data_IF_441263183977
#
_entry.id   IF_441263183977
#
_cell.length_a   1.000
_cell.length_b   1.000
_cell.length_c   1.000
_cell.angle_alpha   90.00
_cell.angle_beta   90.00
_cell.angle_gamma   90.00
#
_symmetry.space_group_name_H-M   'P 1'
#
loop_
_entity.id
_entity.type
_entity.pdbx_description
1 polymer ?
#
# COMPACT_ATOMS: atom_id res chain seq x y z
N UNK A 1 -32.46 -6.30 9.32
CA UNK A 1 -31.27 -7.60 8.28
C UNK A 1 -29.53 -6.93 8.62
N UNK A 2 -28.90 -7.52 9.06
CA UNK A 2 -27.88 -7.15 9.54
C UNK A 2 -26.61 -7.16 7.83
N UNK A 3 -25.60 -6.55 8.21
CA UNK A 3 -24.40 -6.52 7.21
C UNK A 3 -23.96 -7.83 6.98
N UNK A 4 -23.72 -8.99 8.04
CA UNK A 4 -22.91 -9.88 7.77
C UNK A 4 -24.36 -11.01 7.18
N UNK A 5 -25.33 -10.66 7.63
CA UNK A 5 -26.60 -11.64 6.81
C UNK A 5 -26.55 -10.89 5.18
N UNK A 6 -26.58 -10.23 4.96
CA UNK A 6 -26.56 -9.17 3.87
C UNK A 6 -25.33 -9.85 2.80
N UNK A 7 -24.11 -9.81 3.40
CA UNK A 7 -22.85 -10.81 3.22
C UNK A 7 -23.22 -11.95 2.74
N UNK A 8 -23.64 -12.59 3.26
CA UNK A 8 -24.09 -13.89 3.44
C UNK A 8 -24.30 -14.03 2.11
N UNK A 9 -25.60 -13.94 1.86
CA UNK A 9 -27.38 -13.75 1.03
C UNK A 9 -26.77 -13.48 -0.40
N UNK A 10 -25.53 -12.25 -0.07
CA UNK A 10 -25.44 -11.34 -1.82
C UNK A 10 -24.41 -12.38 -2.96
N UNK A 11 -24.81 -12.34 -3.77
CA UNK A 11 -24.12 -13.33 -4.70
C UNK A 11 -22.57 -12.71 -5.33
N UNK A 12 -21.63 -13.35 -4.71
CA UNK A 12 -20.38 -12.91 -5.43
C UNK A 12 -19.84 -13.26 -6.51
N UNK A 13 -19.43 -12.11 -7.52
CA UNK A 13 -18.43 -12.45 -8.84
C UNK A 13 -17.29 -12.55 -9.08
N UNK A 14 -16.59 -13.26 -9.63
CA UNK A 14 -15.42 -13.42 -10.15
C UNK A 14 -14.80 -12.02 -10.88
N UNK A 15 -13.78 -11.38 -9.72
CA UNK A 15 -13.22 -9.86 -10.24
C UNK A 15 -11.72 -9.75 -10.65
N UNK A 16 -11.19 -9.95 -12.24
CA UNK A 16 -9.77 -9.80 -12.02
C UNK A 16 -9.30 -8.31 -12.05
N UNK A 17 -8.31 -7.91 -11.33
CA UNK A 17 -8.35 -6.40 -10.96
C UNK A 17 -6.79 -5.50 -11.40
N UNK A 18 -5.56 -6.78 -11.49
CA UNK A 18 -4.46 -6.28 -11.62
C UNK A 18 -3.68 -7.63 -12.16
N UNK A 19 -2.66 -7.48 -12.86
CA UNK A 19 -1.61 -8.37 -13.17
C UNK A 19 -0.77 -8.04 -12.05
N UNK A 20 -0.56 -9.66 -11.60
CA UNK A 20 0.35 -9.39 -10.55
C UNK A 20 1.68 -10.26 -10.71
N UNK A 21 2.59 -10.40 -10.35
CA UNK A 21 4.14 -11.26 -10.31
C UNK A 21 3.94 -12.82 -10.64
N UNK A 22 2.95 -13.33 -9.99
CA UNK A 22 2.97 -14.30 -10.11
C UNK A 22 1.46 -15.06 -11.03
N UNK A 23 1.37 -13.87 -11.93
CA UNK A 23 0.04 -13.87 -12.65
C UNK A 23 -1.71 -12.91 -12.34
N UNK A 24 -2.29 -12.97 -13.26
CA UNK A 24 -3.32 -12.30 -12.66
C UNK A 24 -4.02 -11.93 -11.27
N UNK A 25 -4.30 -11.33 -10.62
CA UNK A 25 -4.57 -11.39 -9.39
C UNK A 25 -6.34 -11.22 -9.49
N UNK A 26 -6.94 -11.95 -8.94
CA UNK A 26 -8.76 -12.07 -8.96
C UNK A 26 -9.05 -12.74 -7.38
N UNK A 27 -10.45 -12.63 -7.25
CA UNK A 27 -10.85 -12.88 -6.06
C UNK A 27 -12.81 -12.76 -6.01
N UNK A 28 -13.07 -13.10 -5.60
CA UNK A 28 -15.22 -13.25 -5.52
C UNK A 28 -15.36 -11.59 -4.38
N UNK A 29 -15.97 -11.31 -5.07
CA UNK A 29 -16.40 -9.69 -4.74
C UNK A 29 -17.88 -9.20 -4.81
N UNK A 30 -19.14 -8.69 -4.10
CA UNK A 30 -20.34 -8.68 -4.37
C UNK A 30 -20.24 -6.81 -3.92
N UNK A 31 -20.39 -5.81 -4.92
CA UNK A 31 -20.38 -4.61 -5.22
C UNK A 31 -22.21 -4.17 -5.27
N UNK A 32 -22.92 -4.02 -3.91
CA UNK A 32 -24.06 -3.36 -4.54
C UNK A 32 -24.20 -2.11 -3.53
N UNK A 33 -25.50 -1.39 -3.80
CA UNK A 33 -26.06 -0.16 -2.68
C UNK A 33 -26.53 -0.39 -1.88
N UNK A 34 -26.89 0.12 -1.12
CA UNK A 34 -27.51 0.25 0.25
C UNK A 34 -28.00 1.33 0.56
N UNK A 35 -29.39 1.10 1.03
CA UNK A 35 -29.77 2.00 2.29
C UNK A 35 -29.25 2.14 4.05
N UNK A 36 -28.62 2.89 4.87
CA UNK A 36 -28.31 2.52 5.64
C UNK A 36 -29.65 2.80 6.83
N UNK A 37 -30.25 2.44 7.60
CA UNK A 37 -31.36 2.55 8.14
C UNK A 37 -31.03 3.36 9.15
N UNK A 38 -30.16 4.71 8.79
CA UNK A 38 -30.05 5.80 9.97
C UNK A 38 -31.36 6.34 9.92
N UNK A 39 -31.70 6.77 10.48
CA UNK A 39 -32.82 8.04 11.30
C UNK A 39 -34.23 6.80 10.88
N UNK A 40 -34.99 5.42 10.23
CA UNK A 40 -35.92 4.82 9.86
C UNK A 40 -36.62 4.73 11.53
N UNK A 41 -35.86 4.31 12.36
CA UNK A 41 -36.57 4.30 13.55
C UNK A 41 -36.66 5.56 14.35
N UNK A 42 -36.33 6.65 14.01
CA UNK A 42 -36.95 7.81 14.42
C UNK A 42 -37.37 8.63 13.53
N UNK A 43 -37.89 8.21 12.35
CA UNK A 43 -39.06 8.82 11.15
C UNK A 43 -38.02 9.57 10.19
N UNK A 44 -36.72 10.19 10.62
CA UNK A 44 -35.84 10.88 9.79
C UNK A 44 -36.01 9.86 8.39
N UNK A 45 -36.37 10.37 7.22
CA UNK A 45 -35.80 9.90 6.01
C UNK A 45 -34.03 9.72 6.24
N UNK A 46 -33.38 8.52 6.12
CA UNK A 46 -31.83 8.47 5.92
C UNK A 46 -31.65 9.67 5.73
N UNK A 47 -30.98 10.56 5.80
CA UNK A 47 -30.43 11.94 4.96
C UNK A 47 -29.36 11.92 4.37
N UNK A 48 -28.75 10.82 4.49
CA UNK A 48 -27.33 9.85 3.93
C UNK A 48 -28.07 9.15 2.48
N UNK A 49 -27.46 9.56 1.24
CA UNK A 49 -27.78 8.96 -0.32
C UNK A 49 -26.94 7.35 0.12
N UNK A 50 -27.32 6.23 -0.74
CA UNK A 50 -26.93 5.25 -0.73
C UNK A 50 -25.89 5.09 -0.28
N UNK A 51 -25.06 4.15 0.30
CA UNK A 51 -23.86 4.19 0.61
C UNK A 51 -23.38 2.25 -0.25
N UNK A 52 -22.36 2.05 0.03
CA UNK A 52 -21.76 0.96 -1.24
C UNK A 52 -21.34 -0.13 -0.06
N UNK A 53 -21.40 -1.50 0.39
CA UNK A 53 -20.58 -2.22 0.95
C UNK A 53 -20.19 -2.93 -0.52
N UNK A 54 -18.76 -2.95 -0.07
CA UNK A 54 -17.82 -3.97 -0.90
C UNK A 54 -17.61 -5.47 0.03
N UNK A 55 -18.19 -6.62 -0.31
CA UNK A 55 -18.07 -7.75 0.26
C UNK A 55 -16.87 -8.68 -0.55
N UNK A 56 -16.09 -9.45 0.02
CA UNK A 56 -14.96 -10.18 -0.26
C UNK A 56 -14.84 -11.39 0.52
N UNK A 57 -15.21 -12.38 -0.39
CA UNK A 57 -14.69 -14.02 -0.25
C UNK A 57 -13.47 -14.23 -0.32
N UNK A 58 -12.42 -14.80 0.86
CA UNK A 58 -11.65 -14.65 0.88
C UNK A 58 -11.73 -15.92 1.00
N UNK A 59 -10.23 -16.89 0.83
CA UNK A 59 -9.77 -18.13 0.07
C UNK A 59 -9.86 -19.36 1.28
N UNK A 60 -10.22 -19.24 2.68
CA UNK A 60 -10.62 -20.07 3.49
C UNK A 60 -12.30 -19.61 4.19
N UNK A 61 -13.03 -19.01 3.10
CA UNK A 61 -14.38 -19.05 2.98
C UNK A 61 -14.92 -17.84 4.06
N UNK A 62 -14.23 -17.19 4.53
CA UNK A 62 -14.43 -16.21 5.74
C UNK A 62 -14.98 -14.52 4.67
N UNK A 63 -15.65 -14.03 5.14
CA UNK A 63 -16.55 -12.77 4.35
C UNK A 63 -16.15 -11.59 4.92
N UNK A 64 -15.25 -10.42 4.86
CA UNK A 64 -14.79 -9.40 4.98
C UNK A 64 -15.95 -8.12 4.22
N UNK A 65 -16.34 -7.65 4.88
CA UNK A 65 -17.05 -6.37 4.27
C UNK A 65 -16.85 -5.21 4.81
N UNK A 66 -16.77 -4.09 4.06
CA UNK A 66 -16.94 -2.77 4.73
C UNK A 66 -17.68 -1.51 3.67
N UNK A 67 -17.73 -0.79 4.46
CA UNK A 67 -18.94 0.90 3.90
C UNK A 67 -17.42 1.79 2.79
N UNK A 68 -18.54 2.01 1.70
CA UNK A 68 -17.51 2.74 1.18
C UNK A 68 -18.30 4.21 0.54
N UNK A 69 -17.68 5.43 0.55
CA UNK A 69 -18.23 6.73 0.15
C UNK A 69 -17.89 6.63 -1.32
N UNK A 70 -17.21 5.78 -1.88
CA UNK A 70 -16.88 6.13 -3.48
C UNK A 70 -18.12 6.84 -4.33
N UNK A 71 -17.71 7.24 -5.26
CA UNK A 71 -18.62 7.93 -6.31
C UNK A 71 -19.81 6.92 -7.02
N UNK A 72 -21.34 7.42 -7.17
CA UNK A 72 -21.87 6.40 -8.09
C UNK A 72 -21.71 5.77 -9.32
N UNK A 73 -20.96 6.65 -9.75
CA UNK A 73 -20.67 6.06 -11.04
C UNK A 73 -19.15 5.12 -10.83
N UNK A 74 -18.01 4.62 -10.02
CA UNK A 74 -17.15 3.86 -9.75
C UNK A 74 -17.76 2.76 -10.17
N UNK A 75 -16.61 2.18 -11.16
CA UNK A 75 -16.94 1.08 -11.64
C UNK A 75 -16.45 0.00 -10.64
N UNK A 76 -17.04 -1.12 -10.53
CA UNK A 76 -16.82 -2.14 -9.91
C UNK A 76 -15.09 -2.85 -9.76
N UNK A 77 -14.50 -2.70 -10.93
CA UNK A 77 -12.92 -2.91 -11.12
C UNK A 77 -12.33 -2.00 -10.15
N UNK A 78 -12.66 -0.91 -10.45
CA UNK A 78 -11.89 0.52 -9.29
C UNK A 78 -12.34 0.45 -8.34
N UNK A 79 -13.49 0.17 -7.55
CA UNK A 79 -13.81 -0.41 -6.28
C UNK A 79 -13.10 -1.17 -5.80
N UNK A 80 -13.32 -2.67 -6.45
CA UNK A 80 -11.68 -3.52 -5.86
C UNK A 80 -10.58 -3.01 -5.81
N UNK A 81 -9.97 -2.43 -6.62
CA UNK A 81 -8.96 -1.78 -6.72
C UNK A 81 -8.79 -1.03 -5.56
N UNK A 82 -9.28 -0.17 -5.34
CA UNK A 82 -9.42 1.18 -4.10
C UNK A 82 -9.35 -0.18 -2.94
N UNK A 83 -10.42 -1.17 -3.04
CA UNK A 83 -10.20 -1.88 -1.73
C UNK A 83 -8.92 -2.40 -1.69
N UNK A 84 -8.11 -3.16 -2.74
CA UNK A 84 -7.00 -4.05 -2.60
C UNK A 84 -5.66 -2.84 -2.26
N UNK A 85 -6.18 -1.30 -2.24
CA UNK A 85 -4.91 -0.78 -2.20
C UNK A 85 -4.67 -0.30 -0.59
N UNK A 86 -5.33 -0.92 0.22
CA UNK A 86 -4.90 -0.93 1.58
C UNK A 86 -3.56 -1.81 2.02
N UNK A 87 -3.07 -2.90 0.79
CA UNK A 87 -2.06 -4.01 0.81
C UNK A 87 -0.68 -3.10 0.83
N UNK A 88 -1.43 -1.80 -0.15
CA UNK A 88 0.08 -1.28 -0.96
C UNK A 88 0.20 -0.19 0.29
N UNK A 89 -0.56 0.38 1.07
CA UNK A 89 -0.45 1.36 2.30
C UNK A 89 0.67 0.00 3.31
N UNK A 90 0.08 -1.35 3.70
CA UNK A 90 0.81 -1.93 4.31
C UNK A 90 2.21 -2.28 4.28
N UNK A 91 2.20 -2.37 3.13
CA UNK A 91 3.57 -2.54 2.49
C UNK A 91 4.41 -1.75 2.25
N UNK A 92 3.84 0.03 1.96
CA UNK A 92 4.80 0.66 2.04
C UNK A 92 5.58 1.42 3.83
N UNK A 93 4.17 1.12 4.74
CA UNK A 93 4.72 1.13 5.87
C UNK A 93 6.24 0.15 6.22
N UNK A 94 5.85 -1.46 6.16
CA UNK A 94 6.78 -2.31 6.09
C UNK A 94 8.21 -1.76 5.28
N UNK A 95 8.04 -1.09 4.04
CA UNK A 95 9.55 -0.70 3.59
C UNK A 95 9.98 0.43 4.02
N UNK A 96 8.92 1.34 5.15
CA UNK A 96 9.57 2.78 5.73
C UNK A 96 10.42 2.53 6.99
N UNK A 97 9.63 1.25 7.35
CA UNK A 97 10.45 0.58 8.37
C UNK A 97 11.79 -0.25 8.45
N UNK A 98 11.99 -1.54 7.24
CA UNK A 98 12.67 -2.28 7.12
C UNK A 98 13.97 -1.05 6.09
N UNK A 99 13.52 -0.58 5.48
CA UNK A 99 14.32 0.45 4.75
C UNK A 99 14.83 1.92 4.53
N UNK A 100 13.85 2.08 5.55
CA UNK A 100 14.65 3.61 5.85
C UNK A 100 14.33 3.88 7.27
N UNK A 101 14.50 3.05 8.06
CA UNK A 101 14.20 2.86 9.64
C UNK A 101 13.17 4.21 10.19
N UNK A 102 11.91 3.80 9.80
CA UNK A 102 10.96 4.81 10.47
C UNK A 102 10.95 4.13 11.97
N UNK A 103 11.56 3.07 12.26
CA UNK A 103 11.00 2.54 13.51
C UNK A 103 12.81 2.45 14.59
N UNK A 104 13.74 3.05 14.08
CA UNK A 104 15.22 3.41 14.31
C UNK A 104 15.30 4.35 15.00
N UNK A 105 14.17 5.15 15.13
CA UNK A 105 14.18 6.30 15.95
C UNK A 105 14.07 6.48 17.36
N UNK A 106 15.26 7.12 18.11
CA UNK A 106 15.51 6.96 19.59
C UNK A 106 15.65 8.17 20.53
N UNK A 107 15.42 9.22 19.90
CA UNK A 107 14.84 10.41 20.77
C UNK A 107 13.21 10.36 21.47
N UNK A 108 13.18 11.27 22.03
CA UNK A 108 12.01 11.13 22.96
C UNK A 108 11.01 12.37 23.34
N UNK A 109 11.05 13.26 22.23
CA UNK A 109 10.16 14.34 22.05
C UNK A 109 9.62 13.92 20.69
N UNK A 110 7.97 14.20 21.00
CA UNK A 110 6.94 14.35 19.49
C UNK A 110 7.47 15.08 18.70
N UNK A 111 8.33 15.90 18.96
CA UNK A 111 8.51 17.00 17.69
C UNK A 111 10.00 16.25 17.12
N UNK A 112 10.33 15.86 17.30
CA UNK A 112 11.46 14.76 16.81
C UNK A 112 11.23 13.76 16.46
N UNK A 113 10.24 13.01 16.97
CA UNK A 113 9.37 11.73 15.97
C UNK A 113 8.89 12.60 15.28
N UNK A 114 8.39 13.49 14.84
CA UNK A 114 7.49 13.62 14.44
C UNK A 114 8.19 14.43 12.66
N UNK A 115 9.46 15.04 13.19
CA UNK A 115 10.86 15.80 11.70
C UNK A 115 11.38 14.26 11.49
N UNK A 116 11.61 13.22 12.07
CA UNK A 116 12.35 11.92 11.68
C UNK A 116 10.81 11.23 10.85
N UNK A 117 9.79 11.01 10.86
CA UNK A 117 8.59 10.25 10.34
C UNK A 117 8.12 11.34 9.14
N UNK A 118 8.76 12.29 9.17
CA UNK A 118 8.10 13.72 7.77
C UNK A 118 9.55 13.09 6.85
N UNK A 119 10.67 12.92 7.74
CA UNK A 119 11.77 12.81 6.55
C UNK A 119 12.10 11.40 5.97
N UNK A 120 11.52 10.53 6.57
CA UNK A 120 10.93 8.88 6.52
C UNK A 120 10.14 8.91 5.01
N UNK A 121 8.90 9.64 5.42
CA UNK A 121 7.90 9.31 4.13
C UNK A 121 8.48 10.25 3.32
N UNK A 122 9.28 11.39 3.23
CA UNK A 122 9.94 11.94 2.07
C UNK A 122 11.01 11.03 1.17
N UNK A 123 11.79 10.16 1.83
CA UNK A 123 12.80 9.88 1.39
C UNK A 123 12.27 8.50 0.71
N UNK A 124 10.81 7.67 1.03
CA UNK A 124 9.98 7.10 0.57
C UNK A 124 9.34 7.47 -0.81
N UNK A 125 8.95 8.67 -0.27
CA UNK A 125 7.84 9.10 -1.62
C UNK A 125 8.85 9.46 -2.77
N UNK A 126 10.33 9.86 -2.60
CA UNK A 126 11.23 10.25 -3.65
C UNK A 126 11.67 8.49 -4.25
N UNK A 127 11.74 7.60 -3.31
CA UNK A 127 11.83 5.85 -4.15
C UNK A 127 10.75 5.54 -5.21
N UNK A 128 9.58 5.93 -4.30
CA UNK A 128 8.78 5.32 -4.75
C UNK A 128 8.10 6.46 -6.24
N UNK A 129 8.62 7.23 -6.68
CA UNK A 129 8.59 8.58 -7.56
C UNK A 129 9.48 7.75 -8.80
N UNK A 130 10.99 7.34 -8.07
CA UNK A 130 12.00 7.12 -9.27
C UNK A 130 11.57 5.48 -9.68
N UNK A 131 10.86 4.67 -8.99
CA UNK A 131 9.82 3.66 -9.12
C UNK A 131 9.12 3.54 -10.64
N UNK A 132 8.28 4.65 -10.43
CA UNK A 132 7.50 5.11 -11.43
C UNK A 132 8.11 5.71 -12.78
N UNK A 133 9.36 6.48 -12.45
CA UNK A 133 9.98 6.66 -13.71
C UNK A 133 10.57 5.63 -14.18
N UNK A 134 11.26 5.36 -13.87
CA UNK A 134 12.19 3.71 -14.18
C UNK A 134 10.75 2.69 -15.03
N UNK A 135 9.51 2.67 -14.63
CA UNK A 135 8.99 1.92 -15.20
C UNK A 135 8.65 2.86 -16.17
N UNK A 136 8.09 4.14 -16.35
CA UNK A 136 7.89 4.71 -17.55
C UNK A 136 8.89 4.91 -18.90
N UNK A 137 10.07 4.91 -18.55
CA UNK A 137 11.20 4.90 -19.63
C UNK A 137 10.92 3.27 -19.46
N UNK A 138 10.81 2.70 -19.42
CA UNK A 138 10.93 0.91 -19.89
C UNK A 138 10.18 0.69 -20.23
N UNK A 139 8.71 1.76 -20.24
CA UNK A 139 7.19 1.49 -21.38
C UNK A 139 7.75 1.98 -22.88
N UNK A 140 8.74 3.07 -22.54
CA UNK A 140 9.00 3.80 -23.60
C UNK A 140 10.10 2.83 -24.61
N UNK A 141 11.23 2.07 -24.09
CA UNK A 141 12.11 1.64 -24.49
C UNK A 141 11.62 0.39 -24.81
N UNK A 142 11.12 -0.01 -26.22
CA UNK A 142 10.02 -0.97 -26.67
C UNK A 142 11.22 -2.14 -27.18
N UNK A 143 10.37 -3.34 -26.81
CA UNK A 143 10.56 -4.65 -27.09
C UNK A 143 12.37 -5.08 -27.53
N UNK A 144 13.01 -5.30 -26.23
CA UNK A 144 14.21 -6.34 -26.58
C UNK A 144 13.82 -7.64 -25.12
N UNK A 145 13.60 -8.47 -25.72
CA UNK A 145 13.23 -9.65 -24.94
C UNK A 145 14.32 -9.93 -23.90
N UNK A 146 13.41 -9.74 -22.71
CA UNK A 146 14.17 -11.02 -21.26
C UNK A 146 13.33 -10.33 -20.14
N UNK A 147 13.08 -11.01 -19.21
CA UNK A 147 12.54 -10.67 -17.64
C UNK A 147 12.96 -9.54 -17.39
N UNK A 148 12.26 -8.35 -17.59
CA UNK A 148 13.36 -7.02 -17.11
C UNK A 148 13.21 -7.44 -15.62
N UNK A 149 14.43 -7.09 -14.80
CA UNK A 149 14.03 -7.03 -13.12
C UNK A 149 13.23 -5.91 -12.36
N UNK A 150 12.20 -6.92 -11.43
CA UNK A 150 11.67 -5.81 -11.11
C UNK A 150 12.32 -4.85 -9.96
N UNK A 151 12.05 -3.60 -10.68
CA UNK A 151 12.82 -2.45 -9.42
C UNK A 151 12.01 -2.03 -8.49
N UNK A 152 12.89 -3.21 -6.80
CA UNK A 152 12.27 -2.69 -5.87
C UNK A 152 12.61 -1.62 -4.92
N UNK A 153 12.16 -0.91 -3.98
CA UNK A 153 12.85 -0.14 -3.25
C UNK A 153 14.16 -0.28 -2.49
N UNK A 154 14.39 -1.29 -2.14
CA UNK A 154 15.21 -1.89 -1.78
C UNK A 154 16.70 -1.72 -2.88
N UNK A 155 16.62 -2.05 -4.14
CA UNK A 155 17.60 -1.73 -5.11
C UNK A 155 17.50 -1.07 -5.81
N UNK A 156 16.98 0.19 -5.48
CA UNK A 156 16.83 1.95 -5.83
C UNK A 156 17.83 2.22 -4.88
N UNK A 157 17.66 1.98 -3.25
CA UNK A 157 18.18 2.68 -2.84
C UNK A 157 19.76 2.20 -2.43
N UNK A 158 19.89 0.85 -2.77
CA UNK A 158 21.13 0.59 -2.79
C UNK A 158 21.97 0.87 -3.98
N UNK A 159 21.24 1.10 -4.91
CA UNK A 159 21.98 2.13 -6.18
C UNK A 159 22.16 3.44 -5.49
N UNK A 160 21.36 4.10 -5.19
CA UNK A 160 21.58 5.34 -4.53
C UNK A 160 23.13 5.81 -3.81
N UNK A 161 22.70 4.50 -2.52
CA UNK A 161 23.72 4.84 -1.78
C UNK A 161 25.15 4.41 -2.42
N UNK A 162 25.34 3.35 -3.06
CA UNK A 162 26.50 3.32 -3.72
C UNK A 162 27.27 4.68 -4.32
N UNK A 163 26.09 5.50 -5.27
CA UNK A 163 26.33 6.64 -6.13
C UNK A 163 26.38 7.46 -4.97
N UNK A 164 26.21 8.13 -4.05
CA UNK A 164 25.93 9.11 -2.73
C UNK A 164 27.18 8.53 -1.61
N UNK A 165 27.41 7.44 -1.43
CA UNK A 165 28.88 6.63 -0.05
C UNK A 165 29.94 7.49 -0.80
N UNK A 166 30.05 7.82 -2.16
CA UNK A 166 31.83 8.17 -2.19
C UNK A 166 31.64 9.73 -2.53
N UNK A 167 30.72 10.59 -2.59
CA UNK A 167 30.61 12.04 -2.26
C UNK A 167 30.28 12.30 -0.89
N UNK A 168 29.86 11.75 -0.28
CA UNK A 168 29.40 11.40 1.49
C UNK A 168 31.52 11.17 1.84
N UNK A 169 31.78 12.39 1.86
CA UNK A 169 33.41 12.31 2.13
C UNK A 169 33.65 11.57 2.97
N UNK A 170 35.20 11.36 2.58
CA UNK A 170 35.87 10.04 2.61
C UNK A 170 36.47 10.82 4.18
N UNK A 171 36.65 11.60 4.41
CA UNK A 171 37.29 12.68 5.41
C UNK A 171 36.55 12.57 6.82
N UNK A 172 34.97 12.05 6.64
CA UNK A 172 34.27 11.86 7.79
C UNK A 172 34.77 11.49 8.91
N UNK A 173 35.12 11.51 10.40
CA UNK A 173 36.24 10.62 10.92
C UNK A 173 34.57 9.32 11.53
N UNK A 174 33.41 10.05 11.38
CA UNK A 174 32.33 8.85 12.07
C UNK A 174 31.90 7.87 11.05
N UNK A 175 32.22 8.43 9.51
CA UNK A 175 31.55 6.98 8.86
C UNK A 175 33.11 6.48 8.25
N UNK A 176 34.03 6.69 8.87
CA UNK A 176 35.50 5.38 8.83
C UNK A 176 35.61 4.37 9.91
N UNK A 177 34.97 5.00 10.79
CA UNK A 177 34.35 4.29 12.65
C UNK A 177 32.91 3.42 12.44
N UNK A 178 32.22 2.72 11.53
CA UNK A 178 31.09 2.25 11.62
C UNK A 178 31.75 0.91 11.65
N UNK A 179 32.34 0.37 12.58
CA UNK A 179 32.49 -1.00 12.68
C UNK A 179 31.67 -2.32 12.06
N UNK A 180 31.41 -3.47 11.36
CA UNK A 180 30.66 -3.71 11.33
C UNK A 180 29.79 -4.19 12.52
N UNK A 181 28.05 -4.33 12.53
CA UNK A 181 27.76 -5.38 13.46
C UNK A 181 28.03 -6.42 14.45
N UNK A 182 28.58 -5.85 15.47
CA UNK A 182 29.40 -7.11 15.93
C UNK A 182 28.22 -8.34 16.23
N UNK A 183 28.42 -9.11 15.91
CA UNK A 183 27.43 -10.23 15.93
C UNK A 183 27.64 -10.55 17.99
N UNK A 184 26.01 -10.67 18.24
CA UNK A 184 26.14 -11.16 20.28
C UNK A 184 25.93 -12.54 19.73
N UNK A 185 27.10 -12.93 20.36
CA UNK A 185 27.16 -14.22 20.74
C UNK A 185 26.19 -14.12 22.44
N UNK A 186 25.36 -15.49 22.48
CA UNK A 186 24.51 -15.72 23.40
C UNK A 186 24.99 -15.37 25.04
#
# INVERSE_FOLDING_TARGET
MSLKELAARTPRRKVTWREGTKGPMWGRFAWLRVWPPGGWATGECAGRGPIRPLIEEQADGQLKYAFSNVPANTSRIEAVSLWRSRWLVEQGYQQMKEELGLDHFEGRSWRGFHHHACLVMLAYGFLALERLREKREAGQAGKKGGPRPVITVPAIRRGLQGLLVPICRHDCPFCRSAEPPRQLTE
#
